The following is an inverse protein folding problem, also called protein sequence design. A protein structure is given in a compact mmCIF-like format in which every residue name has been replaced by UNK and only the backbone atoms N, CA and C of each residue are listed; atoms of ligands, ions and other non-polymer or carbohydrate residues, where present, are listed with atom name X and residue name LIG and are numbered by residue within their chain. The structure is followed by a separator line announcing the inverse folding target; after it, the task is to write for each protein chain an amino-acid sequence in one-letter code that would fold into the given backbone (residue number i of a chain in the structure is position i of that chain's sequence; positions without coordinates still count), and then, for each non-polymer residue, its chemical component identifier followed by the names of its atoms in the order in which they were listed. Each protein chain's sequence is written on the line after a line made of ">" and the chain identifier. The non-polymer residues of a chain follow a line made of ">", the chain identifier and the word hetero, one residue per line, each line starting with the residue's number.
data_IF_739249149957
#
_entry.id   IF_739249149957
#
_cell.length_a   1.000
_cell.length_b   1.000
_cell.length_c   1.000
_cell.angle_alpha   90.00
_cell.angle_beta   90.00
_cell.angle_gamma   90.00
#
_symmetry.space_group_name_H-M   'P 1'
#
loop_
_entity.id
_entity.type
_entity.pdbx_description
1 polymer ?
#
# COMPACT_ATOMS: atom_id res chain seq x y z
N UNK A 1 11.96 28.58 16.10
CA UNK A 1 12.22 26.78 16.57
C UNK A 1 11.91 25.96 15.81
N UNK A 2 12.58 24.97 14.92
CA UNK A 2 11.99 24.45 13.79
C UNK A 2 11.53 23.24 14.06
N UNK A 3 10.66 22.83 13.47
CA UNK A 3 9.91 21.47 13.10
C UNK A 3 10.29 20.69 12.42
N UNK A 4 10.97 19.94 13.19
CA UNK A 4 11.95 18.71 12.02
C UNK A 4 10.66 17.71 11.96
N UNK A 5 10.34 17.83 10.44
CA UNK A 5 9.09 17.14 10.04
C UNK A 5 10.03 15.51 9.90
N UNK A 6 8.63 14.60 10.23
CA UNK A 6 9.23 12.94 9.99
C UNK A 6 9.56 12.83 8.92
N UNK A 7 10.61 12.66 8.39
CA UNK A 7 11.30 11.77 7.29
C UNK A 7 11.22 10.49 7.23
N UNK A 8 9.90 10.21 6.60
CA UNK A 8 9.34 8.91 5.06
C UNK A 8 10.88 8.86 4.76
N UNK A 9 11.61 7.48 5.38
CA UNK A 9 12.11 6.27 4.52
C UNK A 9 12.37 6.21 3.07
N UNK A 10 13.21 7.25 2.15
CA UNK A 10 12.80 7.25 0.65
C UNK A 10 13.30 6.24 0.09
N UNK A 11 12.64 5.25 -0.14
CA UNK A 11 12.68 3.81 -1.23
C UNK A 11 12.83 4.95 -2.38
N UNK A 12 14.42 4.60 -2.67
CA UNK A 12 15.17 5.21 -3.89
C UNK A 12 14.23 5.45 -5.47
N UNK A 13 14.48 6.50 -6.05
CA UNK A 13 13.96 7.44 -7.41
C UNK A 13 13.95 6.65 -8.24
N UNK A 14 12.89 5.72 -8.36
CA UNK A 14 12.52 5.61 -9.81
C UNK A 14 10.83 5.76 -9.93
N UNK A 15 10.13 6.80 -10.20
CA UNK A 15 9.06 7.34 -10.48
C UNK A 15 9.53 7.95 -12.26
N UNK A 16 9.54 7.72 -13.11
CA UNK A 16 10.14 9.00 -13.89
C UNK A 16 8.39 9.09 -14.94
N UNK A 17 7.60 10.50 -14.01
CA UNK A 17 6.54 10.68 -14.61
C UNK A 17 6.74 11.28 -15.61
N UNK A 18 6.97 10.84 -17.07
CA UNK A 18 7.19 11.37 -18.41
C UNK A 18 6.20 11.05 -18.96
N UNK A 19 5.43 12.47 -19.00
CA UNK A 19 4.33 12.68 -19.82
C UNK A 19 4.55 12.26 -21.37
N UNK A 20 4.26 11.35 -21.88
CA UNK A 20 4.30 11.48 -23.34
C UNK A 20 3.05 10.32 -23.68
N UNK A 21 2.51 11.02 -24.98
CA UNK A 21 1.13 10.50 -25.65
C UNK A 21 0.91 9.25 -25.94
N UNK A 22 -0.04 8.46 -25.99
CA UNK A 22 -0.73 7.58 -27.00
C UNK A 22 -0.34 6.35 -26.66
N UNK A 23 -1.78 5.69 -26.22
CA UNK A 23 -1.94 3.92 -26.58
C UNK A 23 -3.08 3.35 -25.36
N UNK A 24 -3.99 3.66 -25.66
CA UNK A 24 -4.56 2.75 -25.14
C UNK A 24 -4.56 1.32 -25.43
N UNK A 25 -4.21 0.57 -24.05
CA UNK A 25 -3.54 -1.24 -24.27
C UNK A 25 -3.57 -1.89 -23.28
N UNK A 26 -4.17 -2.48 -22.86
CA UNK A 26 -3.77 -2.94 -21.31
C UNK A 26 -2.82 -4.18 -21.80
N UNK A 27 -1.47 -4.17 -21.00
CA UNK A 27 -0.61 -5.23 -20.90
C UNK A 27 0.51 -4.91 -19.39
N UNK A 28 0.36 -4.30 -18.58
CA UNK A 28 1.22 -4.31 -17.65
C UNK A 28 0.74 -5.67 -16.39
N UNK A 29 0.99 -6.30 -16.86
CA UNK A 29 0.70 -7.44 -15.40
C UNK A 29 2.44 -7.01 -14.90
N UNK A 30 2.50 -5.85 -14.08
CA UNK A 30 3.37 -5.90 -13.07
C UNK A 30 3.34 -6.82 -11.74
N UNK A 31 4.06 -7.74 -11.80
CA UNK A 31 3.16 -8.87 -10.39
C UNK A 31 3.65 -7.97 -9.13
N UNK A 32 2.95 -7.74 -8.93
CA UNK A 32 2.93 -6.51 -7.97
C UNK A 32 2.85 -7.26 -6.38
N UNK A 33 3.89 -7.63 -5.63
CA UNK A 33 4.06 -8.77 -4.33
C UNK A 33 2.51 -8.19 -3.98
N UNK A 34 1.92 -9.16 -3.93
CA UNK A 34 0.68 -9.35 -2.92
C UNK A 34 0.54 -8.77 -1.64
N UNK A 35 0.10 -7.44 -1.32
CA UNK A 35 -0.25 -7.40 0.35
C UNK A 35 -1.59 -7.22 1.20
N UNK A 36 -0.79 -7.96 2.15
CA UNK A 36 -1.48 -8.36 3.23
C UNK A 36 -2.84 -7.28 3.80
N UNK A 37 -3.85 -7.11 4.13
CA UNK A 37 -4.61 -6.08 4.42
C UNK A 37 -5.65 -7.10 5.28
N UNK A 38 -5.83 -6.34 6.76
CA UNK A 38 -6.60 -6.71 7.85
C UNK A 38 -8.11 -6.75 7.68
N UNK A 39 -9.15 -7.66 7.87
CA UNK A 39 -10.62 -7.07 7.90
C UNK A 39 -11.17 -6.00 8.73
N UNK A 40 -11.58 -5.30 9.05
CA UNK A 40 -12.04 -4.18 9.99
C UNK A 40 -13.02 -4.94 10.78
N UNK A 41 -13.96 -5.89 10.58
CA UNK A 41 -14.62 -6.69 11.28
C UNK A 41 -14.38 -7.96 12.09
N UNK A 42 -13.96 -9.04 11.06
CA UNK A 42 -13.32 -10.42 11.84
C UNK A 42 -11.74 -10.19 11.78
N UNK A 43 -11.12 -9.29 11.57
CA UNK A 43 -9.71 -8.81 12.05
C UNK A 43 -8.59 -10.14 10.60
N UNK A 44 -9.27 -10.80 9.97
CA UNK A 44 -8.98 -11.91 9.05
C UNK A 44 -7.89 -10.67 8.14
N UNK A 45 -6.47 -11.69 7.84
CA UNK A 45 -5.76 -11.69 7.16
C UNK A 45 -6.25 -11.98 5.74
N UNK A 46 -6.73 -10.76 4.55
CA UNK A 46 -6.46 -11.01 3.50
C UNK A 46 -4.97 -10.76 2.24
N UNK A 47 -4.76 -11.35 1.52
CA UNK A 47 -4.06 -11.02 0.40
C UNK A 47 -4.32 -10.38 -0.58
N UNK A 48 -4.23 -8.92 -0.76
CA UNK A 48 -5.02 -8.54 -2.26
C UNK A 48 -3.61 -8.68 -3.31
N UNK A 49 -3.84 -8.66 -4.65
CA UNK A 49 -3.30 -8.00 -5.40
C UNK A 49 -3.89 -6.36 -5.59
N UNK A 50 -2.84 -5.90 -7.37
CA UNK A 50 -3.15 -4.89 -7.50
C UNK A 50 -4.34 -5.06 -8.63
N UNK A 51 -5.55 -4.41 -8.57
CA UNK A 51 -7.05 -5.06 -9.69
C UNK A 51 -7.90 -5.74 -8.84
N UNK A 52 -7.36 -6.41 -7.87
CA UNK A 52 -8.62 -7.26 -7.01
C UNK A 52 -9.65 -6.73 -6.59
N UNK A 53 -10.90 -7.62 -6.33
CA UNK A 53 -12.03 -6.87 -5.86
C UNK A 53 -11.80 -6.75 -4.60
N UNK A 54 -12.21 -5.50 -3.55
CA UNK A 54 -11.77 -5.44 -2.30
C UNK A 54 -13.20 -6.04 -1.88
N UNK A 55 -12.67 -6.93 -1.31
CA UNK A 55 -14.02 -8.02 -0.25
C UNK A 55 -13.35 -8.59 0.32
N UNK A 56 -13.43 -8.75 1.99
CA UNK A 56 -13.08 -10.15 2.71
C UNK A 56 -13.46 -11.19 2.29
N UNK A 57 -12.87 -12.48 2.25
CA UNK A 57 -13.73 -13.64 1.90
C UNK A 57 -14.44 -14.56 3.38
N UNK A 58 -14.21 -13.93 4.00
CA UNK A 58 -14.68 -14.46 5.58
C UNK A 58 -16.27 -14.02 5.82
N UNK A 59 -16.04 -12.44 5.91
CA UNK A 59 -17.37 -11.54 6.13
C UNK A 59 -17.94 -10.89 4.83
N UNK A 60 -17.47 -11.06 4.14
CA UNK A 60 -18.16 -10.23 2.70
C UNK A 60 -18.02 -8.68 3.10
N UNK A 61 -17.32 -8.08 4.28
CA UNK A 61 -17.71 -6.63 4.18
C UNK A 61 -15.96 -6.06 3.65
N UNK A 62 -16.08 -5.24 2.93
CA UNK A 62 -15.19 -4.08 2.08
C UNK A 62 -14.21 -2.99 2.82
N UNK A 63 -14.46 -2.97 4.18
CA UNK A 63 -13.50 -2.56 4.72
C UNK A 63 -11.86 -3.09 5.20
N UNK A 64 -11.16 -2.82 4.44
CA UNK A 64 -9.65 -3.16 4.91
C UNK A 64 -8.38 -2.18 5.64
N UNK A 65 -8.16 -2.64 6.15
CA UNK A 65 -6.54 -1.83 6.82
C UNK A 65 -5.50 -2.60 6.31
N UNK A 66 -4.72 -1.91 6.01
CA UNK A 66 -3.41 -2.04 5.74
C UNK A 66 -2.30 -2.34 6.96
N UNK A 67 -1.76 -3.47 6.55
CA UNK A 67 -0.87 -4.00 8.13
C UNK A 67 0.46 -3.19 8.80
N UNK A 68 0.39 -2.81 9.78
CA UNK A 68 1.71 -2.63 10.40
C UNK A 68 2.39 -3.19 9.49
N UNK A 69 3.77 -2.36 9.72
CA UNK A 69 4.92 -2.38 9.07
C UNK A 69 5.68 -3.43 9.94
N UNK A 70 6.37 -4.21 9.73
CA UNK A 70 7.31 -4.95 10.94
C UNK A 70 8.72 -3.97 11.23
N UNK A 71 8.97 -3.08 10.15
CA UNK A 71 10.03 -2.18 10.35
C UNK A 71 10.24 -1.43 12.08
N UNK A 72 10.96 -1.56 12.50
CA UNK A 72 11.32 -0.74 13.89
C UNK A 72 11.97 0.90 13.37
N UNK A 73 10.37 1.86 14.05
CA UNK A 73 10.27 3.04 14.07
C UNK A 73 10.59 3.44 15.54
N UNK A 74 11.48 4.52 14.81
CA UNK A 74 12.04 5.37 16.26
C UNK A 74 11.05 6.94 16.44
N UNK A 75 10.95 6.83 17.50
CA UNK A 75 10.13 8.49 18.13
C UNK A 75 11.39 9.21 18.97
N UNK A 76 11.18 10.54 18.78
CA UNK A 76 11.77 10.98 19.76
C UNK A 76 10.05 11.68 20.92
N UNK A 77 10.92 11.44 22.06
CA UNK A 77 9.68 11.92 23.28
C UNK A 77 9.84 13.99 23.43
N UNK A 78 9.37 14.40 22.88
CA UNK A 78 9.24 15.65 22.75
C UNK A 78 7.75 16.32 23.12
#
# INVERSE_FOLDING_TARGET
>A
MSRETYQVPSMGTQNNFDTQAGGFGNAMAIDSPSVTYLCGECSARVPLKRGDQIRCKDCGHRVLYKERTKRMVQFQAR
#
